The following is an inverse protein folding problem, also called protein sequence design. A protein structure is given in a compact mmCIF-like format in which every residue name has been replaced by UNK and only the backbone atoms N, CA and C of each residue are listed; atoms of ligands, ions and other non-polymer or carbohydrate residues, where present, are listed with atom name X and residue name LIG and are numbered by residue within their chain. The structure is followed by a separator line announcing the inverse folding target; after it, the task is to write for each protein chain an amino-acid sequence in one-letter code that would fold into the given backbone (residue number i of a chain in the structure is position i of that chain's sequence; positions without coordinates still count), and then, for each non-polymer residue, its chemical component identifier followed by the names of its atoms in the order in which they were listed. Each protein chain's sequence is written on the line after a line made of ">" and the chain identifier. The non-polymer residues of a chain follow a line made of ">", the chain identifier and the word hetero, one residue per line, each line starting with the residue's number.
data_IF_072322271577
#
_entry.id   IF_072322271577
#
_cell.length_a   1.000
_cell.length_b   1.000
_cell.length_c   1.000
_cell.angle_alpha   90.00
_cell.angle_beta   90.00
_cell.angle_gamma   90.00
#
_symmetry.space_group_name_H-M   'P 1'
#
loop_
_entity.id
_entity.type
_entity.pdbx_description
1 polymer ?
#
# COMPACT_ATOMS: atom_id res chain seq x y z
N UNK A 1 19.44 -14.44 18.45
CA UNK A 1 19.59 -15.81 17.39
C UNK A 1 19.29 -16.67 18.31
N UNK A 2 18.12 -17.55 18.42
CA UNK A 2 17.78 -18.90 19.15
C UNK A 2 18.41 -19.45 18.67
N UNK A 3 18.70 -20.62 19.33
CA UNK A 3 19.51 -22.17 19.02
C UNK A 3 18.29 -23.16 18.25
N UNK A 4 18.96 -23.43 17.25
CA UNK A 4 17.62 -24.75 16.74
C UNK A 4 17.45 -25.75 17.59
N UNK A 5 15.88 -25.78 17.58
CA UNK A 5 15.62 -26.92 18.71
C UNK A 5 15.62 -28.62 18.02
N UNK A 6 15.87 -29.16 18.93
CA UNK A 6 15.79 -30.68 18.38
C UNK A 6 14.08 -31.02 17.97
N UNK A 7 14.20 -32.27 17.59
CA UNK A 7 13.21 -32.64 17.07
C UNK A 7 12.11 -33.24 18.22
N UNK A 8 12.47 -33.53 19.41
CA UNK A 8 11.73 -33.77 20.21
C UNK A 8 11.38 -32.43 21.41
N UNK A 9 12.23 -31.42 21.43
CA UNK A 9 12.13 -29.97 21.94
C UNK A 9 10.68 -29.23 20.76
N UNK A 10 10.53 -29.40 19.70
CA UNK A 10 10.07 -28.92 18.33
C UNK A 10 8.55 -29.56 18.56
N UNK A 11 9.11 -30.42 18.60
CA UNK A 11 7.44 -31.55 19.12
C UNK A 11 6.54 -31.26 20.13
N UNK A 12 7.38 -30.57 20.88
CA UNK A 12 6.64 -30.22 22.66
C UNK A 12 6.69 -28.38 22.24
N UNK A 13 7.17 -27.56 21.91
CA UNK A 13 7.12 -26.56 21.99
C UNK A 13 7.01 -25.96 20.19
N UNK A 14 5.43 -26.58 19.47
CA UNK A 14 5.27 -26.18 18.88
C UNK A 14 5.08 -24.71 18.48
N UNK A 15 3.70 -24.29 19.29
CA UNK A 15 3.72 -22.45 19.44
C UNK A 15 4.22 -21.72 19.60
N UNK A 16 5.77 -22.00 19.99
CA UNK A 16 6.77 -21.06 20.66
C UNK A 16 7.72 -20.58 19.25
N UNK A 17 7.29 -19.60 18.67
CA UNK A 17 7.88 -18.96 17.57
C UNK A 17 8.13 -17.42 18.28
N UNK A 18 9.31 -17.16 18.90
CA UNK A 18 9.59 -15.53 19.33
C UNK A 18 9.92 -14.65 18.02
N UNK A 19 9.68 -15.34 16.66
CA UNK A 19 10.30 -14.08 15.55
C UNK A 19 8.48 -13.52 14.75
N UNK A 20 7.79 -14.63 14.60
CA UNK A 20 6.43 -14.69 14.33
C UNK A 20 5.51 -14.78 15.34
N UNK A 21 4.73 -14.11 15.66
CA UNK A 21 3.58 -14.03 16.52
C UNK A 21 2.44 -13.78 15.45
N UNK A 22 1.26 -14.23 15.46
CA UNK A 22 -0.03 -14.72 14.53
C UNK A 22 -0.41 -12.98 14.72
N UNK A 23 -0.45 -12.90 15.91
CA UNK A 23 -0.94 -11.12 15.98
C UNK A 23 -0.42 -9.97 15.23
N UNK A 24 0.64 -9.96 15.22
CA UNK A 24 1.63 -9.27 14.23
C UNK A 24 1.87 -9.53 12.85
N UNK A 25 1.25 -8.87 12.09
CA UNK A 25 1.84 -8.72 10.47
C UNK A 25 2.69 -7.92 9.97
N UNK A 26 3.90 -8.11 10.60
CA UNK A 26 5.46 -7.67 10.88
C UNK A 26 5.94 -7.81 10.01
N UNK A 27 6.21 -9.34 9.43
CA UNK A 27 6.97 -9.62 8.48
C UNK A 27 6.52 -8.93 7.06
N UNK A 28 5.29 -8.90 6.82
CA UNK A 28 4.87 -8.17 5.62
C UNK A 28 5.18 -6.72 5.44
N UNK A 29 4.75 -5.94 6.68
CA UNK A 29 5.07 -4.60 6.89
C UNK A 29 6.63 -4.63 6.63
N UNK A 30 7.17 -5.16 7.31
CA UNK A 30 8.96 -5.18 6.95
C UNK A 30 9.47 -5.00 5.51
N UNK A 31 9.02 -6.45 5.00
CA UNK A 31 8.56 -6.49 3.58
C UNK A 31 8.30 -5.72 3.28
N UNK A 32 7.58 -5.04 3.12
CA UNK A 32 6.77 -3.32 2.06
C UNK A 32 8.20 -2.68 2.23
N UNK A 33 8.79 -2.04 3.73
CA UNK A 33 9.21 -1.05 4.70
C UNK A 33 10.81 -1.33 3.34
N UNK A 34 11.38 -2.55 3.57
CA UNK A 34 12.52 -2.91 2.92
C UNK A 34 12.28 -2.75 1.01
N UNK A 35 11.36 -3.19 0.55
CA UNK A 35 10.91 -3.01 -0.71
C UNK A 35 11.29 -1.70 -1.13
N UNK A 36 10.62 -0.96 -0.36
CA UNK A 36 10.54 0.69 -1.31
C UNK A 36 11.20 1.70 -0.20
N UNK A 37 11.82 1.32 0.65
CA UNK A 37 13.12 2.04 1.30
C UNK A 37 12.61 3.38 2.29
N UNK A 38 11.18 2.66 3.04
CA UNK A 38 10.32 3.54 3.67
C UNK A 38 11.53 3.52 4.90
N UNK A 39 11.81 4.50 5.58
CA UNK A 39 12.03 4.94 6.76
C UNK A 39 11.69 4.99 8.13
N UNK A 40 10.40 5.60 7.81
CA UNK A 40 9.67 5.42 9.06
C UNK A 40 8.16 4.77 9.26
N UNK A 41 8.25 4.16 9.92
CA UNK A 41 7.00 3.17 10.02
C UNK A 41 5.92 3.61 10.06
N UNK A 42 5.60 4.96 10.89
CA UNK A 42 4.47 5.49 11.01
C UNK A 42 4.24 6.17 9.68
N UNK A 43 4.79 6.61 8.91
CA UNK A 43 4.34 6.69 7.37
C UNK A 43 3.35 5.37 7.03
N UNK A 44 3.90 4.13 6.53
CA UNK A 44 3.57 3.16 6.41
C UNK A 44 2.25 2.48 6.77
N UNK A 45 2.28 2.78 8.47
CA UNK A 45 0.53 3.02 9.04
C UNK A 45 -0.63 3.94 8.95
N UNK A 46 -0.01 4.83 8.51
CA UNK A 46 -0.65 5.71 7.93
C UNK A 46 -1.48 5.46 6.51
N UNK A 47 -0.35 4.93 5.67
CA UNK A 47 -1.15 4.25 4.46
C UNK A 47 -2.13 3.26 4.67
N UNK A 48 -1.70 2.30 5.15
CA UNK A 48 -2.45 1.32 5.48
C UNK A 48 -4.08 2.01 5.95
N UNK A 49 -3.54 2.58 7.10
CA UNK A 49 -5.45 3.26 7.63
C UNK A 49 -5.99 3.52 6.46
N UNK A 50 -5.26 4.80 5.44
CA UNK A 50 -6.04 5.34 4.19
C UNK A 50 -6.58 4.37 3.12
N UNK A 51 -6.03 3.10 3.07
CA UNK A 51 -6.20 2.53 2.36
C UNK A 51 -7.42 1.84 2.65
N UNK A 52 -7.66 1.55 3.90
CA UNK A 52 -8.84 0.57 4.37
C UNK A 52 -9.91 1.53 4.93
N UNK A 53 -9.77 2.71 4.61
CA UNK A 53 -10.81 4.03 4.87
C UNK A 53 -11.45 3.89 3.29
N UNK A 54 -10.73 3.83 2.40
CA UNK A 54 -10.93 4.05 0.74
C UNK A 54 -11.85 2.52 0.29
N UNK A 55 -11.51 1.73 1.11
CA UNK A 55 -12.39 -0.04 0.81
C UNK A 55 -13.52 0.19 1.70
N UNK A 56 -13.47 0.55 3.10
CA UNK A 56 -14.65 0.58 3.99
C UNK A 56 -15.41 1.68 2.99
N UNK A 57 -15.17 2.79 2.54
CA UNK A 57 -15.91 3.63 1.58
C UNK A 57 -16.66 2.64 0.70
N UNK A 58 -15.87 2.59 -0.56
CA UNK A 58 -16.56 1.39 -1.48
C UNK A 58 -17.37 0.87 -1.18
N UNK A 59 -17.13 -0.07 0.15
CA UNK A 59 -18.21 -1.12 0.66
C UNK A 59 -19.44 -0.19 1.08
N UNK A 60 -19.22 0.47 1.34
CA UNK A 60 -20.67 1.68 1.99
C UNK A 60 -21.24 1.97 0.43
N UNK A 61 -20.76 2.15 -0.46
CA UNK A 61 -21.02 3.00 -1.62
C UNK A 61 -21.81 1.41 -2.43
N UNK A 62 -21.22 0.21 -2.16
CA UNK A 62 -21.84 -0.65 -3.23
C UNK A 62 -22.88 -1.34 -2.04
N UNK A 63 -23.22 -1.03 -0.79
CA UNK A 63 -24.09 -1.64 -0.31
C UNK A 63 -25.50 -0.82 -0.09
N UNK A 64 -25.62 0.80 -1.12
CA UNK A 64 -26.57 1.68 -1.22
C UNK A 64 -27.63 1.12 -2.32
N UNK A 65 -28.40 1.35 -2.58
CA UNK A 65 -29.52 0.66 -3.55
C UNK A 65 -29.35 0.99 -4.71
N UNK A 66 -29.22 0.27 -5.92
CA UNK A 66 -28.65 0.97 -7.39
C UNK A 66 -29.77 1.60 -7.85
N UNK A 67 -31.45 1.95 -7.28
CA UNK A 67 -31.67 3.11 -7.83
C UNK A 67 -32.13 4.32 -7.25
N UNK A 68 -31.05 4.31 -6.82
CA UNK A 68 -30.22 6.11 -6.02
C UNK A 68 -29.17 6.52 -6.99
N UNK A 69 -30.24 7.46 -7.59
CA UNK A 69 -28.92 8.06 -8.85
C UNK A 69 -27.40 8.79 -7.82
N UNK A 70 -27.29 8.61 -6.09
CA UNK A 70 -26.34 9.47 -5.19
C UNK A 70 -25.40 7.97 -5.54
N UNK A 71 -25.79 6.59 -5.98
CA UNK A 71 -24.64 5.81 -6.08
C UNK A 71 -23.96 5.84 -7.02
N UNK A 72 -24.40 5.89 -8.05
CA UNK A 72 -24.00 6.41 -9.48
C UNK A 72 -22.73 8.34 -9.12
N UNK A 73 -23.58 8.58 -8.59
CA UNK A 73 -22.31 10.06 -8.67
C UNK A 73 -21.60 9.93 -7.70
N UNK A 74 -21.35 8.95 -6.61
CA UNK A 74 -20.54 8.55 -5.65
C UNK A 74 -19.60 7.48 -6.30
N UNK A 75 -19.99 6.98 -6.93
CA UNK A 75 -18.84 6.19 -7.23
C UNK A 75 -18.16 6.74 -8.40
N UNK A 76 -19.06 7.46 -9.10
CA UNK A 76 -18.07 8.21 -10.42
C UNK A 76 -16.84 9.53 -9.35
N UNK A 77 -17.63 9.78 -8.47
CA UNK A 77 -16.86 10.82 -7.43
C UNK A 77 -15.64 10.49 -6.91
N UNK A 78 -15.80 8.98 -6.50
CA UNK A 78 -14.33 8.46 -5.76
C UNK A 78 -13.77 7.64 -7.11
N UNK A 79 -14.42 7.23 -8.00
CA UNK A 79 -13.39 6.83 -9.11
C UNK A 79 -12.47 8.23 -9.65
N UNK A 80 -13.03 8.89 -9.76
CA UNK A 80 -12.63 10.22 -10.67
C UNK A 80 -11.24 10.80 -9.40
N UNK A 81 -11.56 10.33 -7.93
CA UNK A 81 -10.20 10.99 -7.22
C UNK A 81 -9.35 9.77 -7.18
N UNK A 82 -9.66 8.67 -7.34
CA UNK A 82 -8.49 7.63 -6.96
C UNK A 82 -8.02 7.30 -8.52
N UNK A 83 -8.24 7.73 -9.63
CA UNK A 83 -7.68 7.57 -10.49
C UNK A 83 -6.74 8.69 -11.25
N UNK A 84 -5.79 8.34 -12.33
CA UNK A 84 -5.10 9.38 -13.20
C UNK A 84 -5.70 9.57 -14.44
N UNK A 85 -5.81 11.15 -14.16
CA UNK A 85 -6.27 11.66 -15.71
C UNK A 85 -4.19 12.74 -15.84
N UNK A 86 -4.38 12.79 -17.22
CA UNK A 86 -2.70 12.67 -17.31
C UNK A 86 -2.29 14.13 -16.82
N UNK A 87 -3.14 15.12 -16.66
CA UNK A 87 -2.62 16.58 -16.60
C UNK A 87 -3.12 17.61 -15.17
N UNK A 88 -2.62 17.24 -14.13
CA UNK A 88 -3.08 18.08 -13.62
C UNK A 88 -3.17 17.96 -12.24
N UNK A 89 -1.44 18.17 -11.25
CA UNK A 89 -1.45 17.74 -9.77
C UNK A 89 -2.29 17.21 -8.97
N UNK A 90 -1.56 16.15 -8.66
CA UNK A 90 -1.55 14.92 -7.55
C UNK A 90 -3.09 14.73 -7.41
N UNK A 91 -3.08 13.20 -8.23
CA UNK A 91 -4.29 12.51 -8.65
C UNK A 91 -3.47 10.40 -7.85
N UNK A 92 -3.68 10.03 -7.16
CA UNK A 92 -2.99 9.34 -6.63
C UNK A 92 -2.64 8.00 -7.14
N UNK A 93 -3.19 7.68 -8.37
CA UNK A 93 -2.72 6.59 -9.10
C UNK A 93 -2.97 5.53 -8.94
N UNK A 94 -3.97 5.00 -8.04
CA UNK A 94 -4.20 3.66 -7.34
C UNK A 94 -4.52 2.38 -8.07
N UNK A 95 -4.98 2.81 -9.35
CA UNK A 95 -5.68 1.99 -10.00
C UNK A 95 -6.06 2.57 -11.35
N UNK A 96 -5.49 1.23 -12.26
CA UNK A 96 -4.98 1.67 -13.29
C UNK A 96 -6.65 2.21 -14.65
N UNK A 97 -7.61 1.78 -14.51
CA UNK A 97 -8.78 2.02 -14.96
C UNK A 97 -10.53 2.38 -14.17
N UNK A 98 -10.87 3.50 -15.07
CA UNK A 98 -12.13 3.84 -14.18
C UNK A 98 -13.46 3.14 -14.13
N UNK A 99 -13.51 1.80 -14.64
CA UNK A 99 -14.69 0.95 -15.32
C UNK A 99 -14.97 0.36 -13.77
N UNK A 100 -14.50 -0.39 -12.68
CA UNK A 100 -14.75 -1.32 -11.83
C UNK A 100 -14.59 -0.86 -10.18
N UNK A 101 -15.29 -1.06 -9.70
CA UNK A 101 -15.41 -0.57 -8.32
C UNK A 101 -14.76 -1.63 -8.05
N UNK A 102 -14.50 -2.56 -8.32
CA UNK A 102 -13.79 -3.78 -7.70
C UNK A 102 -12.84 -3.83 -7.69
N UNK A 103 -11.92 -2.84 -8.77
CA UNK A 103 -10.33 -2.59 -8.38
C UNK A 103 -10.04 -1.33 -6.70
N UNK A 104 -11.37 -0.93 -6.37
CA UNK A 104 -10.94 -0.20 -5.09
C UNK A 104 -10.92 -0.92 -4.00
N UNK A 105 -11.43 -2.32 -3.92
CA UNK A 105 -11.11 -3.06 -2.86
C UNK A 105 -9.58 -3.99 -3.14
N UNK A 106 -9.18 -3.77 -4.05
CA UNK A 106 -7.52 -4.24 -4.68
C UNK A 106 -6.38 -3.36 -3.91
N UNK A 107 -6.63 -1.59 -3.58
CA UNK A 107 -6.24 -0.84 -3.13
C UNK A 107 -5.19 -1.23 -2.05
N UNK A 108 -3.88 -1.42 -1.90
CA UNK A 108 -3.37 -1.34 -0.50
C UNK A 108 -2.23 -0.35 -0.08
N UNK A 109 -1.64 -0.34 1.11
CA UNK A 109 -0.28 0.06 1.37
C UNK A 109 0.62 0.35 0.07
N UNK A 110 1.01 -1.13 -0.24
CA UNK A 110 1.83 -0.51 -1.09
C UNK A 110 1.43 -0.44 -2.77
N UNK A 111 0.39 -0.09 -3.32
CA UNK A 111 -0.27 0.52 -4.37
C UNK A 111 0.28 2.60 -3.79
N UNK A 112 0.37 2.58 -2.36
CA UNK A 112 0.72 4.34 -2.08
C UNK A 112 2.23 4.05 -2.38
N UNK A 113 2.86 3.25 -2.19
CA UNK A 113 4.26 3.07 -1.86
C UNK A 113 5.00 3.00 -3.26
N UNK A 114 4.34 2.16 -4.29
CA UNK A 114 4.64 2.57 -6.02
C UNK A 114 4.78 4.15 -6.03
N UNK A 115 3.95 5.20 -5.64
CA UNK A 115 3.61 6.57 -6.19
C UNK A 115 4.07 7.45 -5.95
N UNK A 116 5.24 7.32 -4.97
CA UNK A 116 6.10 8.06 -3.95
C UNK A 116 7.43 8.11 -5.47
N UNK A 117 8.23 9.67 -4.86
CA UNK A 117 8.37 10.13 -5.53
C UNK A 117 9.88 9.48 -6.08
N UNK A 118 10.75 8.46 -5.28
CA UNK A 118 11.75 7.89 -5.30
C UNK A 118 11.15 6.69 -6.54
N UNK A 119 10.13 6.37 -6.05
CA UNK A 119 9.85 4.81 -7.19
C UNK A 119 9.20 5.45 -8.13
N UNK A 120 8.92 6.14 -8.59
CA UNK A 120 8.28 6.82 -9.94
C UNK A 120 9.56 7.52 -10.99
N UNK A 121 10.55 8.14 -10.10
CA UNK A 121 11.66 8.05 -10.60
C UNK A 121 12.77 6.93 -11.51
N UNK A 122 12.52 5.76 -10.92
CA UNK A 122 12.83 4.30 -10.86
C UNK A 122 12.12 4.10 -12.00
N UNK A 123 11.03 4.16 -12.51
CA UNK A 123 9.98 4.01 -13.43
C UNK A 123 10.43 4.68 -14.27
N UNK A 124 10.74 6.16 -14.37
CA UNK A 124 11.08 6.89 -15.28
C UNK A 124 12.46 6.98 -16.16
N UNK A 125 13.09 6.00 -15.36
CA UNK A 125 14.51 5.67 -15.60
C UNK A 125 15.36 6.91 -15.55
N UNK A 126 14.90 7.51 -14.36
CA UNK A 126 16.32 8.98 -13.62
C UNK A 126 16.81 8.41 -12.97
N UNK A 127 16.87 7.05 -12.09
CA UNK A 127 17.55 6.62 -11.25
C UNK A 127 17.44 4.89 -11.47
N UNK A 128 18.66 4.38 -11.08
CA UNK A 128 19.13 2.92 -11.69
C UNK A 128 18.19 2.05 -10.17
N UNK A 129 18.77 2.57 -8.86
CA UNK A 129 18.10 1.77 -7.73
C UNK A 129 17.40 2.73 -6.91
N UNK A 130 16.22 2.50 -5.75
CA UNK A 130 15.75 3.46 -5.22
C UNK A 130 16.71 3.51 -4.37
N UNK A 131 17.69 3.68 -3.43
CA UNK A 131 18.17 4.39 -2.54
C UNK A 131 19.03 5.63 -3.35
N UNK A 132 20.08 5.03 -4.33
CA UNK A 132 20.35 6.45 -4.90
C UNK A 132 18.69 7.29 -5.63
N UNK A 133 18.01 6.73 -5.71
CA UNK A 133 16.60 7.93 -5.90
C UNK A 133 16.93 9.09 -4.87
N UNK A 134 16.39 8.04 -3.71
CA UNK A 134 16.37 9.05 -2.49
C UNK A 134 17.91 9.83 -1.92
N UNK A 135 18.92 9.17 -2.04
CA UNK A 135 20.37 10.17 -2.01
C UNK A 135 20.04 11.24 -2.84
N UNK A 136 19.66 11.48 -4.37
CA UNK A 136 19.32 11.83 -5.31
C UNK A 136 18.28 13.56 -4.59
N UNK A 137 16.96 12.78 -4.04
CA UNK A 137 16.12 13.63 -3.82
C UNK A 137 16.61 14.44 -2.27
N UNK A 138 17.74 13.30 -1.57
CA UNK A 138 18.13 14.29 0.02
C UNK A 138 18.82 15.50 -0.75
N UNK A 139 20.18 15.16 -1.93
CA UNK A 139 20.63 16.42 -2.41
C UNK A 139 20.08 17.66 -3.08
N UNK A 140 19.13 17.52 -3.05
CA UNK A 140 18.05 18.37 -3.81
C UNK A 140 18.72 18.59 -5.36
N UNK A 141 18.92 17.64 -5.78
CA UNK A 141 19.41 17.71 -7.51
C UNK A 141 18.03 17.33 -8.22
N UNK A 142 17.04 17.25 -7.71
CA UNK A 142 15.39 16.94 -8.78
C UNK A 142 14.71 18.01 -8.18
#
# INVERSE_FOLDING_TARGET
>A
MVRKLKYHEQKLLKKVDFINWEVDNNLHEVKVLRRFHIEKREDYTKYNKLSRNIRDLAQKVRDLDEKDGFRAQSTHRLLEKLQVPLIKTFCVGLIPTKQNLSLTEKVTASSFCRRRLPSIMLNLRMAQNLKTAITFIEQGRI
#
